data_IF_218977702242
#
_entry.id   IF_218977702242
#
_cell.length_a   1.000
_cell.length_b   1.000
_cell.length_c   1.000
_cell.angle_alpha   90.00
_cell.angle_beta   90.00
_cell.angle_gamma   90.00
#
_symmetry.space_group_name_H-M   'P 1'
#
loop_
_entity.id
_entity.type
_entity.pdbx_description
1 polymer ?
#
# COMPACT_ATOMS: atom_id res chain seq x y z
N UNK A 1 7.61 6.52 31.84
CA UNK A 1 8.48 5.30 31.62
C UNK A 1 8.35 5.22 30.13
N UNK A 2 9.20 4.52 29.07
CA UNK A 2 9.36 4.09 28.36
C UNK A 2 9.67 2.57 27.98
N UNK A 3 9.22 1.94 27.19
CA UNK A 3 9.27 0.14 26.72
C UNK A 3 9.21 -0.51 25.67
N UNK A 4 10.21 -0.64 25.16
CA UNK A 4 10.36 -0.84 23.66
C UNK A 4 10.49 -2.59 23.55
N UNK A 5 10.15 -2.74 22.78
CA UNK A 5 10.02 -4.20 22.03
C UNK A 5 9.99 -4.39 20.65
N UNK A 6 11.27 -4.99 20.12
CA UNK A 6 11.88 -5.36 18.73
C UNK A 6 11.13 -6.34 18.14
N UNK A 7 10.54 -6.04 16.95
CA UNK A 7 10.04 -7.44 16.46
C UNK A 7 10.61 -7.53 14.99
N UNK A 8 11.56 -8.55 14.50
CA UNK A 8 12.14 -9.19 13.09
C UNK A 8 10.93 -9.34 12.32
N UNK A 9 11.06 -8.32 11.02
CA UNK A 9 9.22 -9.14 10.33
C UNK A 9 10.33 -9.41 9.19
N UNK A 10 9.99 -11.08 9.16
CA UNK A 10 10.82 -11.97 8.92
C UNK A 10 9.60 -12.47 8.36
N UNK A 11 8.47 -12.02 7.70
CA UNK A 11 7.68 -12.59 6.77
C UNK A 11 7.98 -12.22 5.39
N UNK A 12 7.66 -13.04 4.39
CA UNK A 12 8.00 -13.76 2.90
C UNK A 12 6.95 -12.11 2.13
N UNK A 13 6.88 -11.38 2.40
CA UNK A 13 6.54 -10.12 2.17
C UNK A 13 7.36 -9.15 2.24
N UNK A 14 7.68 -8.81 0.80
CA UNK A 14 8.25 -6.74 0.52
C UNK A 14 8.10 -5.86 1.79
N UNK A 15 9.07 -5.21 1.92
CA UNK A 15 8.86 -4.04 2.81
C UNK A 15 7.51 -3.12 2.32
N UNK A 16 7.08 -2.92 1.59
CA UNK A 16 5.90 -2.62 1.08
C UNK A 16 4.70 -3.13 1.58
N UNK A 17 4.60 -4.26 1.28
CA UNK A 17 3.36 -4.94 1.80
C UNK A 17 3.86 -5.28 3.65
N UNK A 18 4.60 -5.21 4.73
CA UNK A 18 4.82 -5.15 6.10
C UNK A 18 4.49 -4.01 6.05
N UNK A 19 5.11 -2.50 5.50
CA UNK A 19 4.28 -1.46 5.81
C UNK A 19 2.97 -1.20 6.00
N UNK A 20 2.54 -1.57 4.98
CA UNK A 20 0.69 -1.92 4.54
C UNK A 20 -0.18 -2.61 5.87
N UNK A 21 0.50 -4.19 5.62
CA UNK A 21 -0.18 -4.48 6.44
C UNK A 21 -0.25 -4.50 8.44
N UNK A 22 0.88 -3.80 8.54
CA UNK A 22 0.76 -3.09 9.72
C UNK A 22 -0.05 -1.97 10.04
N UNK A 23 0.29 -1.08 8.79
CA UNK A 23 -0.74 -0.37 9.34
C UNK A 23 -2.37 -0.45 9.04
N UNK A 24 -2.40 -1.48 8.10
CA UNK A 24 -4.23 -2.11 8.27
C UNK A 24 -4.43 -2.35 9.97
N UNK A 25 -3.36 -3.46 10.21
CA UNK A 25 -3.43 -3.77 11.46
C UNK A 25 -4.03 -3.00 12.85
N UNK A 26 -3.06 -1.48 12.50
CA UNK A 26 -2.85 -0.50 13.28
C UNK A 26 -4.23 -0.04 13.35
N UNK A 27 -4.99 0.70 12.14
CA UNK A 27 -5.61 0.88 11.85
C UNK A 27 -7.09 0.13 12.38
N UNK A 28 -7.33 -0.88 12.58
CA UNK A 28 -8.23 -1.49 13.15
C UNK A 28 -8.06 -1.70 14.42
N UNK A 29 -7.13 -2.10 14.91
CA UNK A 29 -6.80 -2.14 16.32
C UNK A 29 -7.32 -0.55 17.54
N UNK A 30 -6.90 0.45 16.74
CA UNK A 30 -6.71 1.31 17.69
C UNK A 30 -7.71 2.43 16.90
N UNK A 31 -8.44 2.20 16.22
CA UNK A 31 -9.65 2.41 15.41
C UNK A 31 -10.74 2.35 16.06
N UNK A 32 -10.80 1.09 16.61
CA UNK A 32 -11.58 0.32 17.21
C UNK A 32 -11.66 1.31 19.00
N UNK A 33 -10.43 1.96 19.30
CA UNK A 33 -10.10 1.74 20.41
C UNK A 33 -9.70 3.56 20.80
N UNK A 34 -10.67 4.33 19.87
CA UNK A 34 -10.51 5.81 19.65
C UNK A 34 -8.99 6.15 19.60
N UNK A 35 -8.18 5.86 18.98
CA UNK A 35 -6.69 6.29 18.81
C UNK A 35 -6.81 6.58 17.40
N UNK A 36 -6.27 8.01 17.32
CA UNK A 36 -5.55 8.95 16.49
C UNK A 36 -4.01 8.33 15.54
N UNK A 37 -4.10 7.65 15.02
CA UNK A 37 -2.85 7.39 13.95
C UNK A 37 -2.43 8.15 13.17
N UNK A 38 -1.07 8.70 13.19
CA UNK A 38 -0.19 9.48 12.47
C UNK A 38 1.09 8.98 11.47
N UNK A 39 1.02 9.05 10.58
CA UNK A 39 2.23 8.46 10.10
C UNK A 39 3.08 9.47 9.43
N UNK A 40 4.44 9.31 9.91
CA UNK A 40 5.51 10.02 9.20
C UNK A 40 6.57 9.32 8.23
N UNK A 41 7.18 9.29 7.74
CA UNK A 41 7.92 8.51 6.48
C UNK A 41 8.41 7.07 7.08
N UNK A 42 8.85 6.97 8.30
CA UNK A 42 9.55 6.06 9.19
C UNK A 42 8.71 5.82 10.35
N UNK A 43 7.74 6.11 10.44
CA UNK A 43 6.93 5.68 11.87
C UNK A 43 5.60 5.64 11.83
N UNK A 44 4.60 5.27 12.64
CA UNK A 44 2.95 5.21 12.48
C UNK A 44 2.85 5.68 14.50
N UNK A 45 2.38 6.59 14.55
CA UNK A 45 1.92 7.36 16.55
C UNK A 45 0.61 6.62 16.45
N UNK A 46 0.49 5.91 17.23
CA UNK A 46 -0.83 5.91 18.05
C UNK A 46 -1.10 6.75 19.42
N UNK A 47 -2.32 7.94 19.28
CA UNK A 47 -2.44 9.00 19.98
C UNK A 47 -3.56 9.39 20.71
N UNK A 48 -4.50 9.08 21.82
CA UNK A 48 -5.46 9.62 22.23
C UNK A 48 -5.89 10.99 22.10
N UNK A 49 -5.42 11.92 21.64
CA UNK A 49 -5.42 13.68 21.78
C UNK A 49 -4.37 14.02 20.40
N UNK A 50 -4.84 14.45 19.15
CA UNK A 50 -4.06 15.01 18.15
C UNK A 50 -2.91 16.21 18.69
N UNK A 51 -3.34 16.79 19.86
CA UNK A 51 -2.40 17.99 20.12
C UNK A 51 -1.53 17.14 20.70
N UNK A 52 -1.27 16.09 21.28
CA UNK A 52 -0.40 15.38 22.15
C UNK A 52 0.65 15.11 20.97
N UNK A 53 0.19 14.80 19.54
CA UNK A 53 1.33 14.47 19.03
C UNK A 53 2.28 15.68 18.29
N UNK A 54 1.46 16.74 18.30
CA UNK A 54 2.20 17.67 17.85
C UNK A 54 3.59 18.36 18.93
N UNK A 55 2.76 18.18 19.78
CA UNK A 55 4.01 18.40 21.34
C UNK A 55 4.78 17.55 21.12
N UNK A 56 4.87 15.91 21.03
CA UNK A 56 5.90 15.24 20.51
C UNK A 56 6.80 15.71 19.35
N UNK A 57 6.59 16.53 18.10
CA UNK A 57 7.07 16.47 17.32
C UNK A 57 7.91 17.73 17.76
N UNK A 58 7.23 18.78 18.26
CA UNK A 58 7.76 20.19 18.36
C UNK A 58 8.86 20.28 19.66
N UNK A 59 8.36 19.12 20.71
CA UNK A 59 9.42 19.23 21.91
C UNK A 59 10.24 18.21 22.27
N UNK A 60 10.20 16.70 21.52
CA UNK A 60 10.47 15.44 21.45
C UNK A 60 10.20 14.59 22.72
N UNK A 61 9.53 15.36 23.46
CA UNK A 61 8.52 15.14 25.05
C UNK A 61 6.97 15.38 24.82
N UNK A 62 6.25 14.11 24.73
CA UNK A 62 4.91 14.52 25.31
C UNK A 62 4.60 14.79 26.25
N UNK A 63 3.54 16.08 26.52
CA UNK A 63 3.29 16.79 27.92
C UNK A 63 2.86 15.44 28.79
N UNK A 64 3.00 16.15 30.16
CA UNK A 64 2.66 15.50 31.28
C UNK A 64 1.28 15.11 31.59
N UNK A 65 0.51 15.71 30.52
CA UNK A 65 -1.44 15.22 30.56
C UNK A 65 -1.28 14.30 29.20
N UNK A 66 -0.41 13.52 28.51
CA UNK A 66 -0.99 12.54 27.75
C UNK A 66 -0.78 11.16 27.95
N UNK A 67 -1.91 10.76 28.53
CA UNK A 67 -1.69 8.89 29.11
C UNK A 67 -1.48 7.90 28.78
N UNK A 68 -1.31 7.48 27.31
CA UNK A 68 -0.41 6.69 26.56
C UNK A 68 -0.38 7.05 25.08
N UNK A 69 0.89 6.67 24.64
CA UNK A 69 1.47 6.99 23.16
C UNK A 69 2.42 5.46 23.18
N UNK A 70 2.09 5.29 21.74
CA UNK A 70 2.82 3.79 20.80
C UNK A 70 3.16 4.39 19.44
N UNK A 71 4.22 4.42 19.43
CA UNK A 71 4.88 4.81 18.95
C UNK A 71 5.35 3.41 17.90
N UNK A 72 5.52 3.34 16.56
CA UNK A 72 6.16 1.77 15.64
C UNK A 72 7.20 2.61 14.60
N UNK A 73 8.17 2.05 14.39
CA UNK A 73 8.96 2.81 14.05
C UNK A 73 10.08 1.43 13.17
N UNK A 74 10.27 2.07 11.89
CA UNK A 74 11.12 1.20 10.94
C UNK A 74 12.27 1.15 11.38
N UNK A 75 12.92 0.31 11.43
CA UNK A 75 14.49 0.65 11.32
C UNK A 75 14.92 -0.55 10.49
N UNK A 76 15.86 -0.12 9.09
CA UNK A 76 16.38 -0.65 8.48
C UNK A 76 17.62 -1.58 8.94
N UNK A 77 17.84 -2.87 8.97
CA UNK A 77 18.64 -3.17 8.80
C UNK A 77 19.90 -3.76 8.31
N UNK A 78 21.14 -3.15 8.61
CA UNK A 78 21.83 -3.50 7.30
C UNK A 78 22.32 -4.64 6.77
N UNK A 79 21.94 -6.01 7.18
CA UNK A 79 23.08 -6.73 7.25
C UNK A 79 21.99 -8.33 6.87
N UNK A 80 20.30 -8.11 6.52
CA UNK A 80 19.74 -9.28 5.88
C UNK A 80 18.70 -8.77 4.91
N UNK A 81 18.98 -9.11 3.62
CA UNK A 81 18.22 -8.99 2.89
C UNK A 81 16.52 -8.77 2.36
N UNK A 82 16.27 -7.56 2.64
CA UNK A 82 14.99 -6.51 2.93
C UNK A 82 13.77 -6.66 3.90
N UNK A 83 15.06 -7.25 5.32
CA UNK A 83 13.87 -7.03 6.95
C UNK A 83 14.27 -6.00 7.26
N UNK A 84 13.09 -5.30 7.33
CA UNK A 84 13.09 -4.35 8.59
C UNK A 84 12.95 -4.92 10.03
N UNK A 85 13.74 -4.30 11.15
CA UNK A 85 12.95 -4.29 12.48
C UNK A 85 12.48 -3.44 13.01
N UNK A 86 10.99 -3.71 13.78
CA UNK A 86 9.51 -2.97 13.74
C UNK A 86 10.07 -2.53 15.46
N UNK A 87 10.43 -1.09 15.52
CA UNK A 87 10.87 -0.85 17.19
C UNK A 87 9.19 -0.37 17.55
N UNK A 88 8.76 -1.31 18.53
CA UNK A 88 7.32 -0.88 19.09
C UNK A 88 7.90 -0.43 20.64
N UNK A 89 7.38 0.69 20.43
CA UNK A 89 7.65 1.55 21.60
C UNK A 89 6.46 2.30 22.41
N UNK A 90 6.46 1.85 23.71
CA UNK A 90 5.31 1.71 24.58
C UNK A 90 5.44 2.90 25.33
N UNK A 91 4.90 4.14 25.97
CA UNK A 91 5.00 5.33 26.72
C UNK A 91 4.29 5.44 27.77
N UNK A 92 4.49 5.11 28.99
CA UNK A 92 3.35 5.16 29.98
C UNK A 92 3.90 5.78 30.82
N UNK A 93 2.93 6.50 31.63
CA UNK A 93 3.07 7.12 33.09
C UNK A 93 3.01 6.57 34.01
N UNK A 94 1.83 5.52 34.20
CA UNK A 94 1.88 4.79 35.05
C UNK A 94 2.69 3.63 35.44
N UNK A 95 3.28 3.22 36.76
CA UNK A 95 4.03 2.54 36.84
C UNK A 95 2.92 1.05 36.57
N UNK A 96 2.17 1.06 36.51
CA UNK A 96 1.00 -0.31 35.88
C UNK A 96 1.81 -1.08 35.15
N UNK A 97 2.25 -2.47 35.58
CA UNK A 97 2.04 -3.63 35.16
C UNK A 97 1.25 -4.13 34.15
N UNK A 98 0.04 -3.70 34.45
CA UNK A 98 -1.30 -4.45 33.35
C UNK A 98 -0.85 -3.75 32.15
N UNK A 99 -0.79 -2.29 31.88
CA UNK A 99 -0.74 -1.55 30.32
C UNK A 99 0.56 -2.29 29.68
N UNK A 100 1.69 -2.41 30.49
CA UNK A 100 3.02 -3.26 29.84
C UNK A 100 2.48 -4.44 29.21
N UNK A 101 1.94 -4.99 29.82
CA UNK A 101 1.53 -6.34 29.19
C UNK A 101 0.12 -6.20 28.15
N UNK A 102 -0.37 -5.22 28.35
CA UNK A 102 -1.48 -5.13 27.10
C UNK A 102 -0.80 -4.71 26.04
N UNK A 103 0.51 -4.04 25.91
CA UNK A 103 1.17 -3.56 24.99
C UNK A 103 1.52 -4.83 24.70
N UNK A 104 2.54 -5.35 24.99
CA UNK A 104 3.09 -6.89 24.82
C UNK A 104 2.05 -7.94 24.06
N UNK A 105 0.85 -7.85 24.69
CA UNK A 105 -0.35 -8.38 23.72
C UNK A 105 -0.91 -7.36 22.14
N UNK A 106 -1.06 -6.80 22.02
CA UNK A 106 -0.47 -5.62 21.22
C UNK A 106 0.44 -6.34 20.16
N UNK A 107 1.22 -6.47 20.40
CA UNK A 107 2.77 -6.67 19.45
C UNK A 107 2.91 -7.69 19.10
N UNK A 108 2.19 -8.80 19.88
CA UNK A 108 1.90 -10.67 19.81
C UNK A 108 0.68 -10.32 18.47
N UNK A 109 -0.23 -9.56 18.78
CA UNK A 109 -1.09 -9.84 17.79
C UNK A 109 -0.63 -9.17 16.24
N UNK A 110 -0.11 -8.42 16.05
CA UNK A 110 0.45 -7.89 15.17
C UNK A 110 1.41 -9.01 14.79
N UNK A 111 2.09 -9.08 15.28
CA UNK A 111 3.26 -10.51 14.76
C UNK A 111 2.27 -11.42 14.50
N UNK A 112 1.72 -12.26 14.82
CA UNK A 112 0.87 -13.04 14.48
C UNK A 112 -0.17 -12.68 13.15
N UNK A 113 -1.00 -11.37 13.16
CA UNK A 113 -1.79 -10.81 11.96
C UNK A 113 -0.31 -10.73 10.82
N UNK A 114 0.83 -10.72 10.83
CA UNK A 114 2.24 -10.18 9.97
C UNK A 114 2.51 -11.81 9.35
N UNK A 115 2.41 -12.92 10.22
CA UNK A 115 2.61 -13.88 9.53
C UNK A 115 1.48 -14.71 9.28
N UNK A 116 0.41 -14.26 9.31
CA UNK A 116 -0.93 -15.28 8.86
C UNK A 116 -2.25 -13.89 8.14
N UNK A 117 -1.81 -13.84 6.89
CA UNK A 117 -2.93 -12.97 6.17
C UNK A 117 -4.01 -13.41 6.24
N UNK A 118 -5.13 -12.64 6.60
CA UNK A 118 -6.34 -12.85 5.84
C UNK A 118 -6.80 -12.45 4.89
N UNK A 119 -5.89 -11.42 3.81
CA UNK A 119 -6.52 -10.96 2.95
C UNK A 119 -6.53 -11.61 1.34
N UNK A 120 -8.04 -11.77 1.25
CA UNK A 120 -8.20 -11.97 0.42
C UNK A 120 -8.47 -10.93 -0.92
N UNK A 121 -8.09 -11.18 -2.03
CA UNK A 121 -8.06 -10.49 -3.18
C UNK A 121 -9.86 -9.98 -3.25
N UNK A 122 -10.73 -8.81 -2.81
CA UNK A 122 -11.73 -8.19 -3.07
C UNK A 122 -11.71 -7.53 -4.87
N UNK A 123 -13.28 -8.28 -5.35
CA UNK A 123 -13.37 -7.35 -6.46
C UNK A 123 -15.09 -7.34 -6.55
N UNK A 124 -15.28 -6.27 -7.18
CA UNK A 124 -16.38 -5.20 -7.26
C UNK A 124 -16.53 -5.02 -8.25
N UNK A 125 -17.77 -5.44 -9.34
CA UNK A 125 -18.18 -5.03 -10.95
C UNK A 125 -18.89 -3.95 -10.80
N UNK A 126 -18.94 -2.78 -10.67
CA UNK A 126 -19.88 -1.44 -11.10
C UNK A 126 -20.25 -1.20 -12.56
N UNK A 127 -21.06 -1.51 -13.11
CA UNK A 127 -21.44 -1.10 -15.11
C UNK A 127 -19.86 -1.13 -15.63
N UNK A 128 -19.19 -0.30 -16.07
CA UNK A 128 -18.17 -0.65 -16.96
C UNK A 128 -16.77 -0.20 -15.69
N UNK A 129 -16.59 -0.56 -14.27
CA UNK A 129 -15.78 -0.60 -13.54
C UNK A 129 -15.65 -1.80 -13.03
N UNK A 130 -14.04 -2.47 -13.04
CA UNK A 130 -13.89 -3.30 -12.25
C UNK A 130 -13.00 -2.23 -10.81
N UNK A 131 -13.54 -2.95 -9.45
CA UNK A 131 -12.80 -2.39 -8.51
C UNK A 131 -12.30 -3.68 -8.37
N UNK A 132 -10.68 -3.43 -8.06
CA UNK A 132 -9.73 -4.49 -7.24
C UNK A 132 -9.00 -4.11 -6.29
N UNK A 133 -9.08 -4.75 -5.27
CA UNK A 133 -8.65 -4.59 -4.25
C UNK A 133 -7.56 -5.18 -2.80
N UNK A 134 -6.44 -5.48 -2.84
CA UNK A 134 -5.96 -6.18 -1.87
C UNK A 134 -5.47 -6.10 -0.14
N UNK A 135 -5.23 -4.43 -0.41
CA UNK A 135 -4.70 -3.70 0.89
C UNK A 135 -5.81 -3.14 1.15
N UNK A 136 -5.84 -2.15 -0.04
CA UNK A 136 -6.97 -0.78 0.69
C UNK A 136 -8.37 -1.00 1.02
N UNK A 137 -8.20 -0.15 2.41
CA UNK A 137 -9.27 -0.23 3.22
C UNK A 137 -10.54 0.70 3.03
N UNK A 138 -11.60 0.49 3.20
CA UNK A 138 -12.63 1.18 2.70
C UNK A 138 -12.95 2.29 2.92
N UNK A 139 -12.11 3.25 4.02
CA UNK A 139 -12.50 4.09 4.55
C UNK A 139 -11.21 5.19 4.55
N UNK A 140 -10.39 4.41 3.31
CA UNK A 140 -9.11 5.41 3.00
C UNK A 140 -9.80 6.04 1.58
N UNK A 141 -9.29 7.18 1.43
CA UNK A 141 -9.51 7.84 0.08
C UNK A 141 -9.63 7.81 -1.18
N UNK A 142 -10.42 8.21 -1.94
CA UNK A 142 -10.42 7.66 -3.58
C UNK A 142 -9.36 7.99 -4.33
N UNK A 143 -8.31 7.59 -3.90
CA UNK A 143 -7.05 7.35 -4.54
C UNK A 143 -6.74 6.69 -5.20
N UNK A 144 -6.66 7.07 -6.53
CA UNK A 144 -5.80 5.31 -7.05
C UNK A 144 -5.66 5.54 -8.70
N UNK A 145 -5.88 4.59 -9.69
CA UNK A 145 -5.49 4.50 -10.76
C UNK A 145 -6.55 3.51 -11.56
N UNK A 146 -7.22 4.40 -12.92
CA UNK A 146 -7.64 3.78 -13.86
C UNK A 146 -7.07 3.21 -15.09
N UNK A 147 -6.95 1.61 -14.79
CA UNK A 147 -6.93 1.35 -16.21
C UNK A 147 -7.75 1.05 -17.34
N UNK A 148 -7.50 1.93 -18.49
CA UNK A 148 -8.95 2.59 -19.01
C UNK A 148 -8.39 1.39 -20.87
N UNK A 149 -8.91 0.56 -21.29
CA UNK A 149 -9.03 0.61 -23.02
C UNK A 149 -9.09 1.43 -23.48
N UNK A 150 -7.80 1.93 -24.42
CA UNK A 150 -7.59 2.99 -25.24
C UNK A 150 -7.83 2.45 -27.31
N UNK A 151 -8.33 3.33 -27.70
CA UNK A 151 -8.56 2.63 -29.19
C UNK A 151 -9.17 4.35 -29.42
N UNK A 152 -8.42 4.64 -30.72
CA UNK A 152 -9.05 5.79 -31.74
C UNK A 152 -10.36 5.61 -32.14
N UNK A 153 -11.33 6.19 -33.08
CA UNK A 153 -11.60 6.02 -34.08
C UNK A 153 -11.67 6.83 -35.28
N UNK A 154 -11.67 6.65 -36.50
CA UNK A 154 -11.42 7.37 -37.80
C UNK A 154 -10.93 8.91 -37.57
N UNK A 155 -11.97 9.45 -36.24
CA UNK A 155 -12.13 10.92 -36.26
C UNK A 155 -10.72 11.26 -35.22
N UNK A 156 -9.74 9.87 -34.75
CA UNK A 156 -9.49 10.58 -33.56
C UNK A 156 -10.17 10.38 -32.31
N UNK A 157 -11.35 10.59 -31.88
CA UNK A 157 -11.79 10.46 -30.80
C UNK A 157 -11.66 8.40 -29.77
N UNK A 158 -11.66 9.19 -28.86
CA UNK A 158 -11.95 7.16 -28.33
C UNK A 158 -13.24 6.88 -28.39
N UNK A 159 -12.55 5.71 -28.79
CA UNK A 159 -13.49 4.66 -29.42
C UNK A 159 -14.28 3.97 -28.34
N UNK A 160 -16.10 3.96 -28.01
CA UNK A 160 -16.25 3.77 -26.88
C UNK A 160 -16.75 2.01 -26.60
N UNK A 161 -17.28 1.56 -25.96
CA UNK A 161 -17.42 0.62 -25.50
C UNK A 161 -16.06 -0.68 -25.47
N UNK A 162 -15.22 -0.15 -25.71
CA UNK A 162 -13.81 -1.25 -25.73
C UNK A 162 -13.94 -1.84 -24.36
N UNK A 163 -14.55 -2.21 -23.19
CA UNK A 163 -14.49 -3.28 -22.15
C UNK A 163 -15.16 -2.77 -21.04
N UNK A 164 -14.57 -3.28 -19.77
CA UNK A 164 -14.99 -2.52 -18.39
C UNK A 164 -13.64 -2.25 -18.69
N UNK A 165 -13.64 -0.81 -17.94
CA UNK A 165 -12.06 -0.64 -16.85
C UNK A 165 -11.81 -0.81 -15.43
N UNK A 166 -10.46 -1.28 -15.11
CA UNK A 166 -10.13 -1.47 -13.76
C UNK A 166 -9.93 -0.23 -13.12
N UNK A 167 -10.19 -0.19 -11.97
CA UNK A 167 -10.33 0.91 -10.91
C UNK A 167 -9.06 0.18 -9.89
N UNK A 168 -8.29 0.48 -9.14
CA UNK A 168 -6.86 0.05 -8.74
C UNK A 168 -6.35 0.94 -7.52
N UNK A 169 -6.47 0.78 -6.32
CA UNK A 169 -6.83 1.74 -5.12
C UNK A 169 -4.87 1.95 -4.99
N UNK A 170 -4.35 3.25 -4.81
CA UNK A 170 -3.34 3.51 -5.09
C UNK A 170 -2.25 3.00 -3.38
N UNK A 171 -2.60 2.12 -2.95
CA UNK A 171 -2.06 1.15 -2.10
C UNK A 171 -1.65 0.18 -2.94
N UNK A 172 -2.92 -0.36 -3.41
CA UNK A 172 -2.41 -1.50 -3.92
C UNK A 172 -1.80 -1.19 -5.41
N UNK A 173 -1.94 0.23 -6.29
CA UNK A 173 -1.11 0.25 -7.37
C UNK A 173 0.81 0.37 -7.17
N UNK A 174 0.78 0.38 -6.38
CA UNK A 174 2.22 0.60 -5.69
C UNK A 174 3.06 -1.10 -6.17
N UNK A 175 2.03 -2.08 -6.14
CA UNK A 175 2.72 -3.73 -6.38
C UNK A 175 2.62 -3.37 -7.50
N UNK A 176 1.89 -2.85 -8.27
CA UNK A 176 1.60 -2.82 -9.44
C UNK A 176 3.24 -2.04 -11.00
N UNK A 177 2.94 -0.84 -9.48
CA UNK A 177 4.06 0.38 -10.71
C UNK A 177 5.35 -0.18 -10.82
N UNK A 178 5.80 -1.33 -9.84
CA UNK A 178 7.22 -2.10 -9.94
C UNK A 178 7.74 -2.47 -11.40
N UNK A 179 6.55 -3.08 -11.89
CA UNK A 179 6.65 -3.60 -13.12
C UNK A 179 6.29 -2.36 -14.42
N UNK A 180 5.38 -1.59 -14.20
CA UNK A 180 5.22 -0.57 -14.94
C UNK A 180 6.59 0.44 -15.15
N UNK A 181 7.27 1.01 -14.05
CA UNK A 181 8.63 1.65 -14.28
C UNK A 181 9.42 0.83 -14.99
N UNK A 182 9.23 -0.36 -15.72
CA UNK A 182 10.42 -1.12 -16.42
C UNK A 182 9.79 -0.21 -17.94
N UNK A 183 9.39 0.43 -18.18
CA UNK A 183 9.11 1.03 -19.55
C UNK A 183 9.18 2.73 -19.58
N UNK A 184 9.53 3.12 -18.68
CA UNK A 184 9.87 4.31 -17.94
C UNK A 184 11.12 4.58 -17.52
N UNK A 185 11.62 5.41 -17.78
CA UNK A 185 11.26 7.09 -18.45
C UNK A 185 11.16 6.14 -20.15
N UNK A 186 10.16 6.89 -20.71
CA UNK A 186 10.59 6.42 -22.36
C UNK A 186 11.50 7.16 -22.89
N UNK A 187 11.67 6.24 -24.29
CA UNK A 187 12.69 7.09 -25.21
C UNK A 187 12.20 7.95 -26.27
N UNK A 188 10.97 8.67 -25.74
CA UNK A 188 9.89 8.89 -26.89
C UNK A 188 9.81 10.34 -26.53
N UNK A 189 10.17 11.30 -27.52
CA UNK A 189 9.80 12.69 -27.37
C UNK A 189 8.76 13.42 -26.70
N UNK A 190 8.51 13.65 -25.92
CA UNK A 190 6.92 14.56 -24.95
C UNK A 190 7.12 13.54 -24.29
N UNK A 191 7.19 12.50 -23.91
CA UNK A 191 6.78 11.34 -22.75
C UNK A 191 8.10 10.67 -22.14
N UNK A 192 8.21 11.66 -21.22
CA UNK A 192 9.82 11.23 -20.30
C UNK A 192 9.21 10.46 -19.37
N UNK A 193 8.52 10.83 -18.18
CA UNK A 193 7.92 10.60 -16.85
C UNK A 193 6.76 9.87 -17.26
N UNK A 194 6.64 8.73 -16.04
CA UNK A 194 5.23 8.42 -15.84
C UNK A 194 4.30 9.77 -15.11
N UNK A 195 3.53 10.33 -15.50
CA UNK A 195 2.19 10.87 -15.13
C UNK A 195 1.48 10.55 -14.03
N UNK A 196 2.11 10.89 -13.01
CA UNK A 196 0.74 10.32 -11.60
C UNK A 196 -0.66 11.29 -11.23
N UNK A 197 -0.66 11.98 -12.30
CA UNK A 197 -1.57 12.97 -12.11
C UNK A 197 -2.74 13.31 -13.40
N UNK A 198 -2.22 12.67 -14.25
CA UNK A 198 -2.80 12.30 -16.05
C UNK A 198 -3.18 11.16 -16.66
N UNK A 199 -3.54 11.03 -17.79
CA UNK A 199 -3.02 9.75 -19.07
C UNK A 199 -1.59 9.49 -19.06
N UNK A 200 -1.41 8.15 -18.97
CA UNK A 200 -0.43 7.56 -19.42
C UNK A 200 -0.71 6.42 -20.60
N UNK A 201 -0.46 6.38 -21.67
CA UNK A 201 -0.86 5.87 -22.58
C UNK A 201 0.20 4.33 -23.09
N UNK A 202 0.10 3.11 -22.76
CA UNK A 202 1.08 2.10 -22.39
C UNK A 202 0.05 1.15 -23.93
N UNK A 203 1.15 1.12 -24.62
CA UNK A 203 0.81 0.17 -25.86
C UNK A 203 1.07 -1.10 -26.08
N UNK A 204 1.03 -2.32 -26.55
CA UNK A 204 1.00 -3.53 -26.39
C UNK A 204 2.21 -3.89 -26.22
N UNK A 205 3.30 -3.87 -27.37
CA UNK A 205 4.65 -4.01 -27.27
C UNK A 205 5.50 -3.78 -25.51
N UNK A 206 4.74 -2.68 -25.22
CA UNK A 206 5.30 -2.38 -23.33
C UNK A 206 4.82 -3.24 -22.47
N UNK A 207 3.46 -3.39 -22.77
CA UNK A 207 2.78 -4.58 -21.84
C UNK A 207 3.71 -5.71 -22.08
N UNK A 208 3.86 -6.15 -22.91
CA UNK A 208 4.69 -7.40 -22.72
C UNK A 208 5.97 -7.46 -21.86
N UNK A 209 6.38 -6.25 -21.86
CA UNK A 209 7.88 -6.19 -21.03
C UNK A 209 7.21 -5.91 -19.19
N UNK A 210 5.52 -5.31 -19.46
CA UNK A 210 5.34 -4.83 -18.07
C UNK A 210 4.98 -6.93 -17.84
N UNK A 211 4.25 -7.46 -18.37
CA UNK A 211 3.89 -8.57 -17.86
C UNK A 211 4.66 -9.23 -17.72
N UNK A 212 5.96 -9.50 -18.34
CA UNK A 212 7.04 -10.56 -18.18
C UNK A 212 7.63 -9.77 -16.76
N UNK A 213 7.74 -8.47 -16.43
CA UNK A 213 8.11 -7.94 -14.57
C UNK A 213 6.90 -8.69 -14.18
N UNK A 214 5.99 -8.61 -13.98
CA UNK A 214 5.08 -8.83 -13.19
C UNK A 214 5.26 -10.47 -13.18
N UNK A 215 5.07 -11.26 -13.96
CA UNK A 215 5.30 -13.53 -13.47
C UNK A 215 6.26 -12.82 -12.56
N UNK A 216 7.66 -12.41 -12.76
CA UNK A 216 8.70 -12.13 -12.01
C UNK A 216 8.10 -11.69 -10.80
N UNK A 217 7.76 -10.91 -10.66
CA UNK A 217 7.00 -10.38 -9.69
C UNK A 217 6.34 -11.15 -8.30
N UNK A 218 5.54 -11.31 -9.37
CA UNK A 218 4.54 -12.93 -8.54
C UNK A 218 5.28 -13.70 -7.75
N UNK A 219 6.08 -14.57 -8.28
CA UNK A 219 6.92 -15.40 -8.25
C UNK A 219 7.40 -14.62 -6.71
N UNK A 220 8.23 -13.71 -6.52
CA UNK A 220 9.10 -13.34 -5.88
C UNK A 220 8.45 -12.34 -4.69
N UNK A 221 7.05 -12.04 -4.63
CA UNK A 221 6.49 -11.65 -3.89
C UNK A 221 4.87 -12.83 -3.88
N UNK A 222 5.08 -13.81 -3.29
CA UNK A 222 3.47 -14.32 -2.99
C UNK A 222 2.59 -14.31 -2.46
N UNK A 223 2.59 -13.49 -1.80
CA UNK A 223 1.25 -12.30 -0.89
C UNK A 223 0.73 -11.35 -1.94
N UNK A 224 1.45 -11.02 -3.17
CA UNK A 224 0.58 -10.23 -3.97
C UNK A 224 0.43 -11.39 -5.60
N UNK A 225 0.83 -12.41 -5.75
CA UNK A 225 0.63 -13.47 -6.43
C UNK A 225 -0.81 -12.92 -7.34
N UNK A 226 -1.99 -13.32 -6.39
CA UNK A 226 -2.97 -13.58 -6.60
C UNK A 226 -3.44 -11.97 -7.36
N UNK A 227 -3.17 -11.50 -6.72
CA UNK A 227 -3.93 -9.84 -7.40
C UNK A 227 -3.37 -10.00 -8.88
N UNK A 228 -1.59 -9.70 -8.86
CA UNK A 228 -0.56 -9.74 -10.11
C UNK A 228 -1.33 -10.46 -10.53
N UNK A 229 -1.38 -12.04 -10.85
CA UNK A 229 -2.69 -12.57 -11.87
C UNK A 229 -3.48 -12.35 -12.59
N UNK A 230 -4.53 -11.48 -11.40
CA UNK A 230 -6.01 -11.03 -12.02
C UNK A 230 -5.59 -9.77 -12.81
N UNK A 231 -4.67 -8.85 -12.40
CA UNK A 231 -4.66 -7.68 -13.04
C UNK A 231 -4.07 -7.95 -14.38
N UNK A 232 -3.02 -9.00 -14.48
CA UNK A 232 -2.52 -9.72 -15.74
C UNK A 232 -3.12 -9.70 -16.42
N UNK A 233 -4.11 -11.04 -16.21
CA UNK A 233 -5.46 -11.97 -16.98
C UNK A 233 -6.11 -10.52 -17.42
N UNK A 234 -7.25 -9.78 -16.87
CA UNK A 234 -6.97 -8.24 -17.66
C UNK A 234 -6.46 -7.53 -18.78
N UNK A 235 -5.22 -7.32 -18.20
CA UNK A 235 -4.60 -6.64 -19.14
C UNK A 235 -4.40 -7.39 -20.35
N UNK A 236 -3.78 -8.50 -21.02
CA UNK A 236 -4.21 -9.96 -21.46
C UNK A 236 -5.69 -9.43 -22.41
N UNK A 237 -6.45 -10.16 -22.11
CA UNK A 237 -7.74 -10.09 -22.46
C UNK A 237 -7.85 -8.97 -23.11
N UNK A 238 -7.88 -7.75 -22.29
CA UNK A 238 -7.82 -6.26 -22.97
C UNK A 238 -7.28 -5.98 -24.25
N UNK A 239 -5.97 -6.43 -24.49
CA UNK A 239 -4.95 -6.43 -25.56
C UNK A 239 -5.23 -7.06 -26.43
N UNK A 240 -6.50 -7.87 -26.52
CA UNK A 240 -6.78 -8.90 -27.36
C UNK A 240 -7.81 -8.11 -28.58
N UNK A 241 -8.30 -6.75 -28.07
CA UNK A 241 -9.26 -5.89 -29.15
C UNK A 241 -8.65 -4.65 -28.68
N UNK A 242 -7.47 -4.00 -27.95
CA UNK A 242 -7.40 -2.74 -28.39
C UNK A 242 -5.11 -2.93 -28.67
N UNK A 243 -4.87 -2.13 -28.87
CA UNK A 243 -3.75 -1.49 -29.28
C UNK A 243 -2.98 -1.25 -28.07
N UNK A 244 -3.78 -0.13 -27.16
CA UNK A 244 -3.02 0.45 -25.75
C UNK A 244 -3.93 0.76 -24.87
N UNK A 245 -3.77 0.58 -23.35
CA UNK A 245 -4.20 0.60 -22.30
C UNK A 245 -3.66 2.49 -21.81
N UNK A 246 -4.60 3.25 -21.36
CA UNK A 246 -4.49 4.44 -20.56
C UNK A 246 -4.62 3.95 -19.44
N UNK A 247 -3.49 4.68 -18.64
CA UNK A 247 -3.59 4.26 -17.13
C UNK A 247 -3.49 5.97 -16.84
N UNK A 248 -4.69 6.07 -16.44
CA UNK A 248 -5.35 7.30 -15.60
C UNK A 248 -4.78 7.60 -14.28
N UNK A 249 -4.13 8.34 -13.35
CA UNK A 249 -4.17 9.15 -12.34
C UNK A 249 -4.29 9.88 -11.65
N UNK A 250 -5.26 9.78 -10.44
CA UNK A 250 -5.74 11.17 -9.81
C UNK A 250 -5.78 11.46 -8.19
N UNK A 251 -3.97 11.29 -8.46
CA UNK A 251 -3.11 12.11 -7.17
C UNK A 251 -3.44 13.25 -6.94
#
# INVERSE_FOLDING_TARGET
MRYDIEVACTSYLTLHEQKLRIKSFLIDYFGIANFFLVETGFSITAVQEETAFFEWINSGRPDRTTQELFLFEWVEQERWSGHFLLKCSFFNRLEDNSRRKQFEKIVLQMKAYMAHPTLTLHIDERGKVIDVRQFHHRTDGKIGYALLPYAEDEQGRWRENLGASLWIYREDFHVLYEGIKAVYPRKVTGFEDFDHTGMNFVSKPEWKIILKHWTQLAINNPSSAEFIDYVSRWVITTLEHVDEIAIEGNM
#
